data_IF_850489646225
#
_entry.id   IF_850489646225
#
_cell.length_a   1.000
_cell.length_b   1.000
_cell.length_c   1.000
_cell.angle_alpha   90.00
_cell.angle_beta   90.00
_cell.angle_gamma   90.00
#
_symmetry.space_group_name_H-M   'P 1'
#
loop_
_entity.id
_entity.type
_entity.pdbx_description
1 polymer ?
#
# COMPACT_ATOMS: atom_id res chain seq x y z
N UNK A 1 4.98 -19.41 7.73
CA UNK A 1 5.12 -17.75 7.48
C UNK A 1 3.36 -17.39 7.60
N UNK A 2 3.00 -16.61 8.62
CA UNK A 2 1.93 -16.37 8.65
C UNK A 2 1.59 -15.64 7.37
N UNK A 3 0.18 -15.69 6.62
CA UNK A 3 -0.18 -14.73 5.50
C UNK A 3 -0.63 -13.20 5.88
N UNK A 4 -0.42 -12.59 5.13
CA UNK A 4 -1.04 -11.26 5.35
C UNK A 4 -2.52 -10.86 5.78
N UNK A 5 -3.16 -10.44 6.90
CA UNK A 5 -4.36 -10.54 7.33
C UNK A 5 -5.32 -8.98 7.00
N UNK A 6 -4.38 -8.54 6.71
CA UNK A 6 -5.08 -6.80 6.54
C UNK A 6 -3.82 -5.61 6.73
N UNK A 7 -4.10 -4.33 6.79
CA UNK A 7 -3.40 -3.52 6.32
C UNK A 7 -4.03 -2.35 7.49
N UNK A 8 -2.63 -1.53 8.00
CA UNK A 8 -3.24 -0.12 8.09
C UNK A 8 -2.37 0.90 7.42
N UNK A 9 -2.59 2.09 7.46
CA UNK A 9 -1.87 3.28 6.37
C UNK A 9 -2.24 4.27 7.48
N UNK A 10 -1.01 5.14 8.06
CA UNK A 10 -0.63 6.37 8.46
C UNK A 10 0.00 7.30 7.84
N UNK A 11 -0.85 8.51 7.83
CA UNK A 11 0.30 10.11 7.46
C UNK A 11 0.08 11.06 8.85
N UNK A 12 1.52 11.50 8.36
CA UNK A 12 1.97 11.97 9.91
C UNK A 12 3.12 13.26 9.40
N UNK A 13 3.45 13.59 10.59
CA UNK A 13 4.64 14.94 10.23
C UNK A 13 5.95 14.37 10.72
N UNK A 14 6.21 12.84 10.88
CA UNK A 14 7.53 12.19 11.14
C UNK A 14 7.92 11.44 10.28
N UNK A 15 9.35 11.51 9.95
CA UNK A 15 9.86 10.96 9.04
C UNK A 15 9.85 9.13 9.36
N UNK A 16 9.80 8.36 10.20
CA UNK A 16 10.01 7.23 10.91
C UNK A 16 8.35 6.55 10.93
N UNK A 17 8.63 5.36 10.55
CA UNK A 17 7.06 4.67 10.31
C UNK A 17 7.18 4.45 11.94
N UNK A 18 5.59 3.97 12.30
CA UNK A 18 5.68 3.58 13.72
C UNK A 18 5.92 2.34 13.93
N UNK A 19 6.24 2.20 15.01
CA UNK A 19 7.02 0.79 15.79
C UNK A 19 6.11 -0.60 15.37
N UNK A 20 6.97 -1.42 14.87
CA UNK A 20 6.45 -3.23 14.71
C UNK A 20 6.04 -3.75 16.30
N UNK A 21 4.54 -4.39 15.86
CA UNK A 21 4.23 -5.24 16.83
C UNK A 21 4.08 -7.25 16.68
N UNK A 22 4.20 -7.76 17.36
CA UNK A 22 4.22 -9.24 17.52
C UNK A 22 3.62 -9.75 16.13
N UNK A 23 2.55 -8.87 15.75
CA UNK A 23 1.60 -8.99 14.39
C UNK A 23 1.53 -7.69 13.70
N UNK A 24 2.30 -7.19 13.73
CA UNK A 24 1.72 -6.13 12.46
C UNK A 24 3.56 -5.48 12.44
N UNK A 25 3.64 -5.42 11.27
CA UNK A 25 4.83 -4.61 9.91
C UNK A 25 5.03 -3.62 9.37
N UNK A 26 5.51 -2.43 10.06
CA UNK A 26 5.29 -1.41 8.90
C UNK A 26 6.14 -1.34 8.11
N UNK A 27 5.86 -1.22 6.92
CA UNK A 27 7.41 -1.24 5.36
C UNK A 27 7.80 0.46 5.97
N UNK A 28 8.98 0.10 5.61
CA UNK A 28 10.04 1.32 5.91
C UNK A 28 9.68 2.52 4.80
N UNK A 29 9.08 2.15 3.95
CA UNK A 29 8.95 3.41 2.90
C UNK A 29 8.05 3.92 2.71
N UNK A 30 8.68 5.45 3.17
CA UNK A 30 7.80 6.46 3.05
C UNK A 30 7.38 6.20 1.53
N UNK A 31 5.68 6.36 1.58
CA UNK A 31 5.12 7.05 -0.15
C UNK A 31 4.76 8.14 -0.55
N UNK A 32 5.69 8.96 0.34
CA UNK A 32 5.45 10.15 -0.22
C UNK A 32 7.05 11.15 -0.61
N UNK A 33 7.88 10.22 -0.32
CA UNK A 33 9.43 10.12 -0.34
C UNK A 33 9.55 11.03 -1.39
N UNK A 34 10.32 12.51 -1.25
CA UNK A 34 10.72 13.79 -1.92
C UNK A 34 9.24 14.46 -2.39
N UNK A 35 8.24 13.95 -2.45
CA UNK A 35 7.54 15.31 -2.73
C UNK A 35 6.75 15.59 -1.57
N UNK A 36 7.31 16.25 -0.49
CA UNK A 36 6.65 16.96 0.64
C UNK A 36 5.60 16.40 1.08
N UNK A 37 4.82 17.20 2.17
CA UNK A 37 3.69 16.40 2.30
C UNK A 37 3.86 15.82 4.20
N UNK A 38 2.63 15.05 4.22
CA UNK A 38 2.89 14.18 4.96
C UNK A 38 4.00 12.72 4.74
N UNK A 39 4.55 12.44 5.73
CA UNK A 39 4.73 10.74 5.48
C UNK A 39 4.25 10.18 5.74
N UNK A 40 3.85 8.85 4.70
CA UNK A 40 3.04 8.07 4.56
C UNK A 40 3.77 6.34 4.65
N UNK A 41 2.98 5.63 5.48
CA UNK A 41 3.83 4.37 5.70
C UNK A 41 2.20 3.70 5.96
N UNK A 42 2.52 1.97 5.56
CA UNK A 42 1.91 0.69 5.42
C UNK A 42 1.95 -0.19 6.21
N UNK A 43 1.15 -0.70 7.41
CA UNK A 43 1.30 -1.32 8.20
C UNK A 43 0.75 -2.57 7.54
N UNK A 44 1.49 -3.81 7.73
CA UNK A 44 0.96 -5.37 7.25
C UNK A 44 0.54 -5.58 8.78
N UNK A 45 -0.33 -6.21 8.64
CA UNK A 45 -0.93 -6.94 9.88
C UNK A 45 -0.86 -8.79 9.56
N UNK A 46 -0.32 -9.35 10.59
CA UNK A 46 -0.14 -10.94 10.37
C UNK A 46 -0.73 -11.71 11.78
N UNK A 47 -2.06 -11.66 12.20
CA UNK A 47 -2.89 -12.20 12.92
C UNK A 47 -3.29 -14.10 12.66
N UNK A 48 -3.00 -14.21 14.19
CA UNK A 48 -3.91 -15.82 13.86
C UNK A 48 -4.96 -16.25 13.59
N UNK A 49 -5.73 -17.50 13.20
CA UNK A 49 -7.46 -17.49 13.03
C UNK A 49 -7.78 -16.45 12.40
N UNK A 50 -7.42 -15.19 10.91
CA UNK A 50 -8.16 -14.22 10.42
C UNK A 50 -7.73 -14.79 9.17
N UNK A 51 -8.65 -14.77 8.23
CA UNK A 51 -8.83 -15.36 6.66
C UNK A 51 -7.72 -14.08 6.13
N UNK A 52 -6.84 -15.09 5.30
CA UNK A 52 -5.80 -13.57 4.47
C UNK A 52 -6.32 -13.01 3.81
N UNK A 53 -5.52 -12.11 3.21
CA UNK A 53 -5.41 -11.30 1.97
C UNK A 53 -5.12 -12.01 0.99
N UNK A 54 -6.12 -12.02 0.00
CA UNK A 54 -5.89 -12.79 -1.41
C UNK A 54 -5.97 -11.61 -2.44
N UNK A 55 -6.02 -11.23 -2.24
CA UNK A 55 -5.89 -9.54 -3.24
C UNK A 55 -5.44 -8.59 -2.79
N UNK A 56 -4.68 -7.66 -3.54
CA UNK A 56 -4.37 -6.49 -3.03
C UNK A 56 -4.47 -5.45 -4.27
N UNK A 57 -5.00 -4.45 -4.16
CA UNK A 57 -4.61 -2.89 -5.43
C UNK A 57 -5.22 -1.97 -4.75
N UNK A 58 -4.72 -0.87 -5.59
CA UNK A 58 -4.72 0.88 -5.02
C UNK A 58 -6.09 1.28 -5.90
N UNK A 59 -6.65 2.20 -5.18
CA UNK A 59 -7.77 3.43 -6.11
C UNK A 59 -6.81 4.70 -6.44
N UNK A 60 -6.86 4.75 -7.46
CA UNK A 60 -6.30 6.40 -8.26
C UNK A 60 -7.30 7.04 -8.46
N UNK A 61 -7.36 8.24 -8.73
CA UNK A 61 -8.98 9.11 -8.01
C UNK A 61 -8.74 10.55 -7.97
N UNK A 62 -9.65 11.46 -9.02
CA UNK A 62 -9.70 12.53 -9.06
C UNK A 62 -10.38 13.37 -7.42
N UNK A 63 -11.16 12.63 -6.96
CA UNK A 63 -11.65 13.38 -5.60
C UNK A 63 -11.40 12.44 -4.38
N UNK A 64 -11.81 13.14 -3.42
CA UNK A 64 -11.02 12.54 -1.69
C UNK A 64 -12.37 11.29 -1.03
N UNK A 65 -11.53 10.60 -0.24
CA UNK A 65 -12.61 9.37 0.29
C UNK A 65 -12.29 7.44 -0.83
N UNK A 66 -11.73 6.63 -0.22
CA UNK A 66 -12.27 5.18 -0.87
C UNK A 66 -13.52 5.29 -1.45
N UNK A 67 -13.57 5.71 -2.59
CA UNK A 67 -14.49 4.88 -3.26
C UNK A 67 -14.65 3.44 -3.88
N UNK A 68 -14.55 2.47 -2.28
CA UNK A 68 -14.38 1.45 -2.19
C UNK A 68 -15.32 0.23 -3.10
N UNK A 69 -15.02 -0.54 -3.96
CA UNK A 69 -15.67 -1.35 -4.58
C UNK A 69 -16.16 -2.39 -3.27
N UNK A 70 -17.69 -3.04 -3.89
CA UNK A 70 -18.36 -4.02 -3.17
C UNK A 70 -17.06 -4.85 -3.16
N UNK A 71 -17.53 -5.97 -1.58
CA UNK A 71 -16.56 -6.71 -1.32
C UNK A 71 -14.94 -6.52 -1.45
N UNK A 72 -14.33 -5.23 -1.54
CA UNK A 72 -13.45 -5.03 -1.04
C UNK A 72 -13.08 -4.19 0.26
N UNK A 73 -12.05 -4.40 1.15
CA UNK A 73 -11.94 -3.27 2.23
C UNK A 73 -10.70 -2.55 2.08
N UNK A 74 -10.87 -0.98 2.81
CA UNK A 74 -10.08 -0.27 2.24
C UNK A 74 -9.83 0.99 3.20
N UNK A 75 -8.26 1.62 3.32
CA UNK A 75 -8.37 2.65 4.50
C UNK A 75 -8.13 4.09 4.28
N UNK A 76 -9.17 4.77 4.86
CA UNK A 76 -9.70 5.98 4.33
C UNK A 76 -8.18 7.28 5.03
N UNK A 77 -6.99 6.63 4.30
CA UNK A 77 -5.82 7.12 4.41
C UNK A 77 -5.23 7.59 3.02
N UNK A 78 -5.35 8.91 2.34
CA UNK A 78 -5.06 9.23 0.95
C UNK A 78 -3.48 9.11 1.01
N UNK A 79 -2.93 7.96 0.61
CA UNK A 79 -1.22 7.95 0.43
C UNK A 79 -0.80 9.31 0.05
N UNK A 80 -0.70 9.97 -0.77
CA UNK A 80 -0.75 11.39 -1.13
C UNK A 80 -0.76 12.14 -0.54
N UNK A 81 -1.33 12.15 1.05
CA UNK A 81 -1.44 13.19 2.22
C UNK A 81 -0.46 14.34 2.17
N UNK A 82 -1.22 15.40 1.64
CA UNK A 82 -0.06 17.05 1.98
C UNK A 82 0.88 16.95 0.47
N UNK A 83 0.94 16.15 -0.50
CA UNK A 83 1.41 16.00 -1.19
C UNK A 83 0.80 17.03 -2.51
N UNK A 84 -0.61 16.55 -2.70
CA UNK A 84 -1.42 17.02 -3.96
C UNK A 84 -1.14 16.11 -4.62
N UNK A 85 -2.00 16.43 -6.01
CA UNK A 85 -1.91 15.19 -7.13
C UNK A 85 -3.63 14.70 -7.06
N UNK A 86 -2.92 13.09 -7.41
CA UNK A 86 -4.32 11.76 -7.42
C UNK A 86 -4.88 11.83 -5.65
N UNK A 87 -5.88 11.15 -5.52
CA UNK A 87 -6.01 10.45 -4.05
C UNK A 87 -5.84 9.20 -4.65
N UNK A 88 -5.09 8.42 -3.38
CA UNK A 88 -4.70 7.10 -3.58
C UNK A 88 -5.18 6.47 -2.16
N UNK A 89 -5.86 5.79 -2.18
CA UNK A 89 -6.20 4.61 -1.11
C UNK A 89 -5.62 3.32 -1.40
N UNK A 90 -5.52 2.40 -0.72
CA UNK A 90 -4.94 1.11 -0.76
C UNK A 90 -5.99 0.25 0.11
N UNK A 91 -6.29 -0.63 -1.17
CA UNK A 91 -7.48 -1.45 -1.08
C UNK A 91 -6.95 -3.25 -1.02
N UNK A 92 -8.19 -4.03 -0.29
CA UNK A 92 -7.79 -5.47 -0.09
C UNK A 92 -9.31 -6.37 -0.23
N UNK A 93 -8.59 -7.64 -0.38
CA UNK A 93 -10.02 -8.53 0.48
C UNK A 93 -9.31 -9.52 0.63
N UNK A 94 -9.78 -10.66 1.38
CA UNK A 94 -9.65 -11.24 1.98
C UNK A 94 -10.81 -13.01 2.34
N UNK A 95 -9.87 -13.86 2.09
CA UNK A 95 -10.35 -15.30 1.91
C UNK A 95 -11.01 -15.59 0.38
N UNK A 96 -10.79 -15.32 -0.56
CA UNK A 96 -11.24 -15.37 -1.73
C UNK A 96 -11.04 -16.55 -2.09
N UNK A 97 -12.01 -17.71 -2.57
CA UNK A 97 -12.09 -18.99 -3.35
C UNK A 97 -10.76 -18.67 -4.41
N UNK A 98 -9.92 -19.74 -4.69
CA UNK A 98 -9.13 -19.79 -5.51
C UNK A 98 -8.15 -19.06 -5.72
N UNK A 99 -7.81 -18.19 -4.64
CA UNK A 99 -6.73 -17.23 -4.50
C UNK A 99 -5.55 -17.90 -3.44
N UNK A 100 -4.74 -17.72 -3.91
CA UNK A 100 -3.37 -18.10 -2.87
C UNK A 100 -3.56 -16.97 -1.81
N UNK A 101 -3.32 -16.99 -0.68
CA UNK A 101 -2.71 -15.93 0.78
C UNK A 101 -1.74 -15.20 -0.22
N UNK A 102 -1.64 -13.99 0.31
CA UNK A 102 -0.54 -13.08 0.24
C UNK A 102 0.59 -13.22 1.44
N UNK A 103 1.60 -13.29 1.36
CA UNK A 103 2.04 -13.50 2.47
C UNK A 103 3.32 -12.15 2.88
N UNK A 104 3.65 -11.21 1.68
CA UNK A 104 4.16 -9.91 1.97
C UNK A 104 4.09 -8.62 0.76
N UNK A 105 3.78 -7.40 1.12
CA UNK A 105 3.91 -6.52 0.46
C UNK A 105 5.48 -5.76 0.52
N UNK A 106 5.65 -5.00 -0.81
CA UNK A 106 6.97 -3.94 -0.60
C UNK A 106 6.35 -3.02 -1.53
N UNK A 107 7.18 -2.17 -1.41
CA UNK A 107 7.01 -0.29 -2.10
C UNK A 107 8.29 -0.71 -2.57
N UNK A 108 9.04 -0.05 -3.60
CA UNK A 108 10.09 0.26 -4.41
C UNK A 108 9.77 1.82 -5.04
N UNK A 109 10.62 2.95 -4.59
CA UNK A 109 10.54 3.68 -5.53
C UNK A 109 11.88 3.96 -7.23
N UNK A 110 11.31 4.15 -7.85
CA UNK A 110 11.60 3.87 -9.75
C UNK A 110 11.94 5.61 -9.77
N UNK A 111 12.94 5.93 -10.44
CA UNK A 111 13.34 7.35 -11.50
C UNK A 111 12.05 6.65 -12.73
N UNK A 112 11.56 5.46 -13.13
CA UNK A 112 11.07 5.02 -14.27
C UNK A 112 9.47 4.90 -13.95
N UNK A 113 8.90 5.57 -15.17
CA UNK A 113 7.47 5.41 -15.22
C UNK A 113 6.76 3.74 -15.60
N UNK A 114 7.63 3.10 -15.52
CA UNK A 114 7.19 1.66 -15.48
C UNK A 114 8.08 0.87 -14.78
N UNK A 115 7.52 -0.03 -13.21
CA UNK A 115 7.76 -0.83 -12.28
C UNK A 115 8.88 -1.19 -12.77
N UNK A 116 10.42 -1.69 -12.07
CA UNK A 116 11.62 -2.25 -12.40
C UNK A 116 10.93 -4.05 -12.34
N UNK A 117 11.14 -4.92 -13.00
CA UNK A 117 10.86 -6.67 -13.20
C UNK A 117 11.84 -6.63 -11.57
N UNK A 118 11.03 -7.26 -10.89
CA UNK A 118 11.34 -7.64 -9.35
C UNK A 118 11.27 -9.38 -9.59
N UNK A 119 12.23 -10.07 -9.16
CA UNK A 119 12.18 -11.31 -9.63
C UNK A 119 11.36 -12.09 -8.45
N UNK A 120 10.47 -13.18 -8.90
CA UNK A 120 9.72 -13.61 -7.44
C UNK A 120 7.99 -12.59 -6.96
N UNK A 121 8.07 -11.68 -7.41
CA UNK A 121 7.31 -10.77 -6.96
C UNK A 121 6.13 -10.62 -8.05
N UNK A 122 5.00 -10.47 -7.77
CA UNK A 122 4.05 -9.79 -8.43
C UNK A 122 3.65 -7.99 -8.38
N UNK A 123 3.38 -7.40 -9.49
CA UNK A 123 3.27 -6.51 -9.36
C UNK A 123 1.89 -5.59 -9.62
N UNK A 124 1.94 -4.68 -8.61
CA UNK A 124 0.60 -3.65 -9.15
C UNK A 124 1.10 -2.45 -10.26
N UNK A 125 0.76 -2.64 -11.11
CA UNK A 125 1.15 -1.21 -12.36
C UNK A 125 0.06 -0.36 -12.11
N UNK A 126 0.86 0.56 -10.73
CA UNK A 126 0.13 1.76 -10.35
C UNK A 126 1.15 2.60 -9.84
N UNK A 127 1.24 4.10 -10.50
CA UNK A 127 2.16 4.77 -9.86
C UNK A 127 1.62 5.63 -8.71
N UNK A 128 2.08 5.36 -7.61
CA UNK A 128 1.70 5.64 -5.82
C UNK A 128 1.92 7.23 -5.50
N UNK A 129 2.22 7.56 -6.86
CA UNK A 129 2.98 9.33 -6.37
C UNK A 129 1.90 9.94 -7.81
N UNK A 130 0.87 9.27 -8.23
CA UNK A 130 -0.03 9.67 -9.75
C UNK A 130 0.12 11.17 -9.05
N UNK A 131 0.38 11.87 -10.27
CA UNK A 131 -0.19 13.70 -9.94
C UNK A 131 0.90 14.55 -9.17
N UNK A 132 1.53 14.10 -8.27
CA UNK A 132 2.69 14.76 -7.20
C UNK A 132 3.61 14.87 -8.40
N UNK A 133 4.37 14.38 -9.42
CA UNK A 133 5.30 15.12 -10.24
C UNK A 133 6.05 14.05 -9.49
N UNK A 134 7.82 14.02 -9.99
CA UNK A 134 8.56 13.36 -9.56
C UNK A 134 8.78 12.18 -9.59
N UNK A 135 9.88 11.37 -8.35
CA UNK A 135 10.08 9.95 -8.84
C UNK A 135 8.71 9.06 -8.91
N UNK A 136 8.22 7.61 -9.31
CA UNK A 136 7.41 6.65 -9.00
C UNK A 136 7.55 5.70 -7.75
N UNK A 137 6.39 5.78 -7.64
CA UNK A 137 6.54 4.45 -6.08
C UNK A 137 5.79 3.43 -6.83
N UNK A 138 5.88 2.12 -6.58
CA UNK A 138 5.29 0.98 -7.43
C UNK A 138 4.97 -0.44 -6.20
N UNK A 139 4.00 -0.92 -6.21
CA UNK A 139 3.66 -1.97 -4.91
C UNK A 139 4.22 -3.25 -5.29
N UNK A 140 4.44 -3.97 -5.12
CA UNK A 140 4.90 -5.55 -5.46
C UNK A 140 4.59 -6.50 -4.03
N UNK A 141 4.09 -7.67 -4.18
CA UNK A 141 3.77 -8.82 -3.43
C UNK A 141 3.88 -9.62 -4.25
N UNK A 142 3.92 -11.19 -2.73
CA UNK A 142 3.70 -12.05 -3.17
C UNK A 142 3.59 -13.24 -1.80
#
# INVERSE_FOLDING_TARGET
MIPLTGFSVEAWDHEYPPPNTDTMEWSPQDLNVHHGGKFVYVGMHYEKDHQPVTSINFLIQDYAGPHTPAHWESIDVDINSGVGGKYIYLIWRTGEVEKQPIFKIIFIESKRKSPPYYKGWNVIYKDLCAGAGGSYIYAYYK
#
